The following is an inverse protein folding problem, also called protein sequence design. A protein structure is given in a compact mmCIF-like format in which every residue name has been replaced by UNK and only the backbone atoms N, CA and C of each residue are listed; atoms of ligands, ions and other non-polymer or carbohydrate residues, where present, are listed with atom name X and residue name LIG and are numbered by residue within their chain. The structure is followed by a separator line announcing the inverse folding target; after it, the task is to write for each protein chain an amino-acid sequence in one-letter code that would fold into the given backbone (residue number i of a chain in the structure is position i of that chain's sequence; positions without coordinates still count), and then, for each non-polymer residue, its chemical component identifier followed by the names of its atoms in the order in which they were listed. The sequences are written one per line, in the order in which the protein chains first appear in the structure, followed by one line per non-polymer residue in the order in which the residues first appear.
data_IF_377644622620
#
_entry.id   IF_377644622620
#
_cell.length_a   1.000
_cell.length_b   1.000
_cell.length_c   1.000
_cell.angle_alpha   90.00
_cell.angle_beta   90.00
_cell.angle_gamma   90.00
#
_symmetry.space_group_name_H-M   'P 1'
#
loop_
_entity.id
_entity.type
_entity.pdbx_description
1 polymer ?
#
# COMPACT_ATOMS: atom_id res chain seq x y z
N UNK A 1 -2.69 -9.43 31.31
CA UNK A 1 -4.14 -8.54 30.92
C UNK A 1 -4.19 -8.65 29.47
N UNK A 2 -5.02 -9.41 28.83
CA UNK A 2 -4.85 -8.92 27.54
C UNK A 2 -5.74 -7.33 27.19
N UNK A 3 -4.73 -6.78 26.48
CA UNK A 3 -5.44 -5.40 26.05
C UNK A 3 -6.63 -5.91 25.11
N UNK A 4 -7.56 -5.18 25.38
CA UNK A 4 -8.69 -5.17 24.70
C UNK A 4 -8.63 -4.47 23.56
N UNK A 5 -8.60 -5.41 22.73
CA UNK A 5 -8.36 -5.17 20.77
C UNK A 5 -10.02 -3.74 20.64
N UNK A 6 -9.82 -2.89 20.72
CA UNK A 6 -10.94 -2.03 20.43
C UNK A 6 -11.56 -2.47 18.89
N UNK A 7 -12.74 -2.28 18.79
CA UNK A 7 -13.55 -2.76 17.62
C UNK A 7 -13.44 -2.28 16.42
N UNK A 8 -13.49 -2.53 15.46
CA UNK A 8 -13.55 -2.13 14.18
C UNK A 8 -14.25 -1.14 14.02
N UNK A 9 -13.83 0.17 13.46
CA UNK A 9 -14.70 0.96 12.70
C UNK A 9 -14.95 1.07 11.77
N UNK A 10 -16.80 1.11 11.90
CA UNK A 10 -17.22 1.21 10.42
C UNK A 10 -17.92 2.73 9.85
N UNK A 11 -17.46 3.60 9.12
CA UNK A 11 -18.01 4.81 8.73
C UNK A 11 -18.81 5.02 7.15
N UNK A 12 -19.59 6.17 7.13
CA UNK A 12 -20.20 6.41 5.61
C UNK A 12 -19.20 6.93 4.92
N UNK A 13 -18.83 6.71 3.61
CA UNK A 13 -18.29 7.68 2.49
C UNK A 13 -19.20 7.72 1.56
N UNK A 14 -19.93 8.74 2.20
CA UNK A 14 -21.06 9.55 1.18
C UNK A 14 -21.99 8.62 1.14
N UNK A 15 -23.01 8.74 0.09
CA UNK A 15 -24.08 7.74 -0.29
C UNK A 15 -24.08 6.45 -0.74
N UNK A 16 -22.88 5.86 -1.52
CA UNK A 16 -22.40 4.88 -1.99
C UNK A 16 -21.62 4.18 -1.93
N UNK A 17 -20.72 4.52 -0.77
CA UNK A 17 -19.77 3.36 0.21
C UNK A 17 -19.49 3.81 1.18
N UNK A 18 -19.37 2.58 2.12
CA UNK A 18 -18.84 2.85 3.34
C UNK A 18 -17.14 2.44 3.58
N UNK A 19 -16.47 2.83 5.16
CA UNK A 19 -15.21 2.70 5.13
C UNK A 19 -14.91 1.80 6.26
N UNK A 20 -14.41 0.44 6.20
CA UNK A 20 -14.40 -0.31 7.38
C UNK A 20 -12.48 -0.01 7.59
N UNK A 21 -12.20 0.48 8.79
CA UNK A 21 -11.00 0.06 9.39
C UNK A 21 -10.76 -0.46 10.49
N UNK A 22 -9.47 -1.73 10.32
CA UNK A 22 -9.37 -2.50 11.57
C UNK A 22 -8.33 -1.84 12.50
N UNK A 23 -9.07 -2.51 13.61
CA UNK A 23 -8.12 -1.78 14.77
C UNK A 23 -6.97 -2.21 14.93
N UNK A 24 -6.23 -1.24 15.74
CA UNK A 24 -4.62 -1.24 16.37
C UNK A 24 -4.04 -1.18 14.66
N UNK A 25 -2.25 -1.18 15.23
CA UNK A 25 -1.48 -0.64 14.14
C UNK A 25 -1.25 -1.46 13.08
N UNK A 26 -0.92 -1.03 11.83
CA UNK A 26 -0.70 -1.31 10.41
C UNK A 26 0.42 -2.79 10.43
N UNK A 27 -0.09 -3.93 11.01
CA UNK A 27 0.81 -5.00 10.62
C UNK A 27 -0.05 -6.00 9.58
N UNK A 28 0.71 -6.82 9.67
CA UNK A 28 0.58 -7.83 8.31
C UNK A 28 -0.25 -9.01 8.31
N UNK A 29 -0.67 -9.50 9.90
CA UNK A 29 -1.46 -9.70 9.81
C UNK A 29 -2.82 -9.36 9.86
N UNK A 30 -3.14 -8.31 10.31
CA UNK A 30 -4.33 -7.37 10.31
C UNK A 30 -4.60 -6.98 8.82
N UNK A 31 -3.44 -6.72 8.15
CA UNK A 31 -3.92 -6.42 6.57
C UNK A 31 -4.07 -7.67 6.24
N UNK A 32 -3.43 -9.07 6.58
CA UNK A 32 -4.21 -10.38 5.34
C UNK A 32 -5.40 -10.34 5.55
N UNK A 33 -6.13 -10.60 7.17
CA UNK A 33 -7.56 -9.95 7.26
C UNK A 33 -8.25 -9.41 6.42
N UNK A 34 -7.98 -8.10 6.40
CA UNK A 34 -8.85 -6.92 5.57
C UNK A 34 -8.49 -7.49 4.08
N UNK A 35 -7.71 -8.60 3.43
CA UNK A 35 -7.89 -9.17 2.38
C UNK A 35 -8.85 -10.54 2.10
N UNK A 36 -8.85 -11.19 3.13
CA UNK A 36 -9.87 -12.16 3.73
C UNK A 36 -11.16 -11.63 3.19
N UNK A 37 -11.50 -10.50 4.17
CA UNK A 37 -12.70 -9.60 3.92
C UNK A 37 -12.94 -9.19 2.84
N UNK A 38 -11.69 -8.69 2.39
CA UNK A 38 -11.87 -8.35 0.75
C UNK A 38 -12.74 -8.98 -0.26
N UNK A 39 -11.86 -10.35 -0.52
CA UNK A 39 -12.32 -11.21 -1.22
C UNK A 39 -13.62 -12.02 -0.58
N UNK A 40 -14.09 -12.24 0.60
CA UNK A 40 -15.69 -12.45 0.93
C UNK A 40 -16.61 -11.64 0.62
N UNK A 41 -16.32 -10.44 0.83
CA UNK A 41 -17.25 -9.64 0.71
C UNK A 41 -17.77 -8.79 -0.92
N UNK A 42 -16.64 -9.08 -1.50
CA UNK A 42 -16.68 -8.75 -3.33
C UNK A 42 -18.21 -9.45 -3.92
N UNK A 43 -18.24 -11.04 -3.15
CA UNK A 43 -19.19 -11.62 -3.96
C UNK A 43 -20.73 -11.21 -3.48
N UNK A 44 -21.06 -10.34 -2.26
CA UNK A 44 -22.00 -9.65 -1.64
C UNK A 44 -22.53 -9.16 -2.87
N UNK A 45 -24.17 -9.23 -2.50
CA UNK A 45 -25.24 -8.78 -3.56
C UNK A 45 -25.46 -7.22 -3.35
N UNK A 46 -25.14 -6.72 -1.92
CA UNK A 46 -25.32 -5.72 -1.59
C UNK A 46 -23.56 -4.30 -2.31
N UNK A 47 -22.52 -5.12 -2.31
CA UNK A 47 -21.32 -4.83 -2.81
C UNK A 47 -21.16 -4.74 -4.28
N UNK A 48 -20.85 -3.49 -4.94
CA UNK A 48 -20.38 -3.79 -6.09
C UNK A 48 -18.82 -3.67 -5.81
N UNK A 49 -17.96 -2.98 -5.61
CA UNK A 49 -16.88 -3.36 -5.23
C UNK A 49 -16.27 -3.67 -3.59
N UNK A 50 -15.32 -4.10 -3.94
CA UNK A 50 -14.72 -4.42 -2.75
C UNK A 50 -13.11 -4.24 -2.72
N UNK A 51 -12.59 -3.38 -1.90
CA UNK A 51 -11.62 -2.22 -2.86
C UNK A 51 -10.43 -2.46 -1.35
N UNK A 52 -9.58 -2.97 -1.24
CA UNK A 52 -8.71 -3.10 0.28
C UNK A 52 -7.62 -2.05 0.11
N UNK A 53 -7.68 -1.55 1.15
CA UNK A 53 -6.78 -0.13 1.71
C UNK A 53 -5.25 -0.31 2.70
N UNK A 54 -4.91 0.17 2.98
CA UNK A 54 -3.87 -0.11 3.95
C UNK A 54 -4.24 0.03 5.55
N UNK A 55 -4.73 -1.06 6.03
CA UNK A 55 -5.17 -1.68 7.06
C UNK A 55 -6.62 -0.89 7.10
N UNK A 56 -7.37 -1.46 5.92
CA UNK A 56 -8.99 -0.67 5.75
C UNK A 56 -9.41 -1.54 4.63
N UNK A 57 -10.86 -1.51 4.28
CA UNK A 57 -11.87 -2.08 3.39
C UNK A 57 -12.75 -0.64 2.90
N UNK A 58 -12.64 -0.25 2.09
CA UNK A 58 -13.92 0.26 1.25
C UNK A 58 -14.71 -0.30 0.16
N UNK A 59 -16.03 -0.68 0.67
CA UNK A 59 -17.16 -1.33 0.23
C UNK A 59 -17.62 -0.25 -0.99
N UNK A 60 -18.16 -0.20 -2.04
CA UNK A 60 -19.05 0.90 -3.08
C UNK A 60 -20.36 -0.28 -2.66
N UNK A 61 -21.26 0.18 -3.04
CA UNK A 61 -22.84 -0.24 -3.17
C UNK A 61 -22.89 -0.37 -3.92
N UNK A 62 -23.54 -1.64 -4.65
CA UNK A 62 -24.21 -2.07 -5.88
C UNK A 62 -25.57 -0.96 -6.16
N UNK A 63 -26.04 -0.36 -5.10
CA UNK A 63 -27.63 0.55 -4.11
C UNK A 63 -27.54 1.08 -2.94
N UNK A 64 -27.77 2.37 -3.40
CA UNK A 64 -27.48 3.06 -2.29
C UNK A 64 -28.27 2.66 -0.77
N UNK A 65 -28.12 1.70 0.03
CA UNK A 65 -28.55 1.18 1.04
C UNK A 65 -29.72 2.24 1.85
N UNK A 66 -30.80 1.78 2.34
CA UNK A 66 -31.96 2.65 3.32
C UNK A 66 -31.75 2.34 4.57
N UNK A 67 -30.74 0.94 4.95
CA UNK A 67 -30.44 1.49 6.09
C UNK A 67 -29.16 -0.20 5.92
N UNK A 68 -28.06 0.17 7.02
CA UNK A 68 -26.95 -0.05 6.29
C UNK A 68 -26.28 -1.49 7.90
N UNK A 69 -27.28 -1.17 9.36
CA UNK A 69 -27.18 -2.14 10.35
C UNK A 69 -26.96 -3.91 9.42
N UNK A 70 -27.69 -4.53 9.05
CA UNK A 70 -27.45 -5.49 8.34
C UNK A 70 -25.86 -5.75 8.07
N UNK A 71 -25.78 -4.64 7.15
CA UNK A 71 -24.87 -5.25 6.61
C UNK A 71 -23.40 -4.59 7.00
N UNK A 72 -23.42 -3.59 8.34
CA UNK A 72 -22.88 -3.78 9.22
C UNK A 72 -22.36 -4.67 9.90
N UNK A 73 -23.40 -5.48 10.89
CA UNK A 73 -23.43 -6.69 11.33
C UNK A 73 -22.75 -7.65 10.70
N UNK A 74 -23.22 -7.79 9.23
CA UNK A 74 -22.42 -9.12 8.51
C UNK A 74 -20.93 -8.56 8.61
N UNK A 75 -20.24 -7.43 8.42
CA UNK A 75 -19.22 -7.34 8.12
C UNK A 75 -18.47 -7.22 9.89
N UNK A 76 -18.95 -6.89 10.83
CA UNK A 76 -18.40 -7.46 12.30
C UNK A 76 -18.07 -9.06 11.96
N UNK A 77 -19.24 -9.60 11.92
CA UNK A 77 -19.28 -11.30 12.14
C UNK A 77 -18.24 -11.79 11.35
N UNK A 78 -17.99 -11.36 9.92
CA UNK A 78 -17.11 -11.89 8.94
C UNK A 78 -15.96 -11.42 9.46
N UNK A 79 -15.42 -10.49 9.93
CA UNK A 79 -14.32 -9.79 10.35
C UNK A 79 -13.52 -10.93 11.50
N UNK A 80 -14.92 -11.61 12.58
CA UNK A 80 -14.27 -12.02 13.94
C UNK A 80 -14.26 -13.49 13.34
N UNK A 81 -14.24 -14.10 11.87
CA UNK A 81 -14.38 -15.14 11.36
C UNK A 81 -13.00 -15.21 10.76
N UNK A 82 -12.71 -13.83 9.70
CA UNK A 82 -11.25 -14.08 8.79
C UNK A 82 -9.85 -14.20 9.33
N UNK A 83 -9.45 -15.14 9.00
CA UNK A 83 -7.94 -15.54 9.44
C UNK A 83 -7.52 -14.74 8.66
N UNK A 84 -6.17 -14.76 8.84
CA UNK A 84 -4.87 -14.04 8.15
C UNK A 84 -4.50 -14.97 7.37
N UNK A 85 -5.19 -14.44 5.77
CA UNK A 85 -4.54 -15.18 4.16
C UNK A 85 -3.37 -15.29 4.22
N UNK A 86 -2.55 -16.81 3.79
CA UNK A 86 -1.25 -16.53 3.87
C UNK A 86 -0.52 -15.98 2.61
N UNK A 87 0.55 -15.19 2.58
CA UNK A 87 1.26 -15.41 1.30
C UNK A 87 1.73 -16.42 0.37
N UNK A 88 0.98 -16.34 -0.51
CA UNK A 88 1.05 -17.19 -1.24
C UNK A 88 1.16 -16.63 -2.75
N UNK A 89 1.14 -15.23 -2.57
CA UNK A 89 1.62 -14.62 -3.81
C UNK A 89 2.66 -14.37 -4.57
N UNK A 90 2.90 -13.98 -6.15
CA UNK A 90 3.90 -13.68 -6.51
C UNK A 90 5.50 -13.04 -6.25
N UNK A 91 6.47 -13.82 -6.24
CA UNK A 91 7.70 -12.29 -5.77
C UNK A 91 8.62 -12.40 -6.89
N UNK A 92 8.57 -10.95 -7.09
CA UNK A 92 9.17 -10.32 -8.32
C UNK A 92 10.20 -9.46 -7.52
N UNK A 93 10.90 -9.39 -8.33
CA UNK A 93 12.73 -8.72 -8.61
C UNK A 93 12.61 -7.20 -8.81
N UNK A 94 12.92 -6.61 -8.21
CA UNK A 94 12.71 -5.23 -8.59
C UNK A 94 13.92 -4.39 -8.72
N UNK A 95 14.61 -4.09 -9.61
CA UNK A 95 15.84 -3.52 -9.76
C UNK A 95 15.79 -1.94 -9.70
N UNK A 96 16.19 -1.43 -8.88
CA UNK A 96 16.27 -0.16 -8.10
C UNK A 96 17.63 0.77 -8.83
N UNK A 97 17.06 1.89 -9.40
CA UNK A 97 18.44 2.85 -9.53
C UNK A 97 18.60 3.94 -8.29
N UNK A 98 19.17 4.18 -7.23
CA UNK A 98 18.84 5.11 -6.01
C UNK A 98 19.72 6.46 -6.37
N UNK A 99 19.33 7.78 -6.00
CA UNK A 99 19.27 8.88 -5.97
C UNK A 99 19.40 9.56 -7.52
N UNK A 100 20.71 11.02 -7.78
CA UNK A 100 20.31 11.29 -8.87
C UNK A 100 19.16 11.75 -9.60
N UNK A 101 18.63 12.07 -10.53
CA UNK A 101 17.34 12.73 -11.03
C UNK A 101 16.40 11.94 -10.59
N UNK A 102 16.78 10.53 -10.37
CA UNK A 102 15.67 9.64 -9.88
C UNK A 102 14.95 9.51 -8.71
N UNK A 103 16.16 10.21 -7.80
CA UNK A 103 16.12 9.90 -6.55
C UNK A 103 15.90 11.41 -5.84
N UNK A 104 15.21 12.31 -6.43
CA UNK A 104 15.51 13.50 -6.29
C UNK A 104 15.40 14.27 -4.59
N UNK A 105 14.90 13.21 -3.62
CA UNK A 105 14.60 13.52 -2.51
C UNK A 105 15.94 13.14 -1.82
N UNK A 106 16.58 11.63 -2.04
CA UNK A 106 17.40 10.98 -1.64
C UNK A 106 17.99 11.95 -0.29
N UNK A 107 18.90 13.13 -0.88
CA UNK A 107 19.65 14.31 0.19
C UNK A 107 18.79 14.47 1.43
N UNK A 108 17.16 14.75 1.35
CA UNK A 108 16.28 14.87 2.39
C UNK A 108 16.17 13.94 3.36
N UNK A 109 16.61 12.38 2.78
CA UNK A 109 15.91 11.42 3.48
C UNK A 109 17.67 10.93 4.17
N UNK A 110 18.81 11.35 3.71
CA UNK A 110 20.04 11.03 4.21
C UNK A 110 19.83 12.43 5.22
N UNK A 111 19.56 13.47 5.45
CA UNK A 111 19.42 14.68 6.27
C UNK A 111 18.48 14.50 7.34
N UNK A 112 17.11 13.73 7.10
CA UNK A 112 16.33 13.06 8.44
C UNK A 112 17.10 12.09 8.61
N UNK A 113 17.30 11.01 8.33
CA UNK A 113 17.80 10.23 9.31
C UNK A 113 19.55 9.81 9.17
N UNK A 114 20.24 10.23 8.90
CA UNK A 114 21.51 10.43 9.55
C UNK A 114 22.33 9.51 8.51
N UNK A 115 21.81 8.69 7.57
CA UNK A 115 22.45 7.74 7.17
C UNK A 115 22.81 7.73 5.59
N UNK A 116 23.94 7.33 5.23
CA UNK A 116 24.57 7.46 3.87
C UNK A 116 23.35 6.64 2.91
N UNK A 117 23.86 7.25 1.42
CA UNK A 117 23.18 6.53 0.58
C UNK A 117 22.98 4.90 0.26
N UNK A 118 24.28 5.19 0.55
CA UNK A 118 24.48 3.31 0.61
C UNK A 118 23.48 2.23 1.52
N UNK A 119 23.27 2.81 2.95
CA UNK A 119 22.91 2.37 3.90
C UNK A 119 21.83 2.27 3.77
N UNK A 120 21.02 3.45 3.23
CA UNK A 120 19.73 3.64 3.43
C UNK A 120 19.41 2.67 2.12
N UNK A 121 19.98 2.62 0.41
CA UNK A 121 19.73 1.50 -0.25
C UNK A 121 19.59 0.20 -0.03
N UNK A 122 20.94 -0.15 0.94
CA UNK A 122 20.85 -1.19 1.48
C UNK A 122 19.56 -2.14 2.40
N UNK A 123 19.45 -1.00 3.38
CA UNK A 123 18.29 -0.88 4.25
C UNK A 123 16.66 -1.01 3.69
N UNK A 124 16.73 -0.64 2.65
CA UNK A 124 15.69 -0.07 1.78
C UNK A 124 15.39 -1.82 0.70
N UNK A 125 16.33 -2.53 0.48
CA UNK A 125 16.30 -3.60 -0.45
C UNK A 125 16.76 -5.04 0.53
N UNK A 126 16.32 -4.82 1.54
CA UNK A 126 16.62 -6.17 3.05
C UNK A 126 15.10 -6.75 3.02
N UNK A 127 14.45 -6.14 3.17
CA UNK A 127 12.94 -6.37 3.21
C UNK A 127 12.78 -6.98 2.19
N UNK A 128 11.83 -8.08 2.23
CA UNK A 128 11.06 -8.57 1.01
C UNK A 128 9.49 -8.04 0.84
N UNK A 129 9.13 -7.32 0.71
CA UNK A 129 8.00 -6.37 0.82
C UNK A 129 6.32 -6.86 0.43
N UNK A 130 5.73 -7.12 1.20
CA UNK A 130 4.35 -7.28 0.89
C UNK A 130 3.55 -6.02 0.52
N UNK A 131 2.94 -6.49 -0.99
CA UNK A 131 1.77 -5.52 -1.47
C UNK A 131 0.54 -5.79 -0.53
N UNK A 132 0.22 -4.44 -0.06
CA UNK A 132 -0.88 -4.48 1.00
C UNK A 132 -2.28 -3.52 -0.06
N UNK A 133 -1.80 -2.67 -0.27
CA UNK A 133 -2.75 -2.30 -1.60
C UNK A 133 -2.19 -1.73 -2.48
N UNK A 134 -3.37 -1.06 -3.88
CA UNK A 134 -2.93 -0.73 -5.21
C UNK A 134 -4.05 0.65 -5.04
N UNK A 135 -3.58 1.51 -5.30
CA UNK A 135 -4.38 3.01 -5.45
C UNK A 135 -3.14 4.29 -5.25
N UNK A 136 -3.98 5.42 -5.60
CA UNK A 136 -3.68 6.69 -6.11
C UNK A 136 -4.11 6.37 -7.45
N UNK A 137 -3.59 5.70 -8.58
CA UNK A 137 -3.62 5.68 -9.70
C UNK A 137 -3.57 4.34 -9.71
N UNK A 138 -3.49 3.48 -11.54
CA UNK A 138 -3.90 2.65 -11.50
C UNK A 138 -2.39 1.69 -11.82
N UNK A 139 -1.97 0.86 -11.01
CA UNK A 139 -0.94 0.38 -10.62
C UNK A 139 0.45 0.41 -9.56
N UNK A 140 -0.04 1.80 -9.14
CA UNK A 140 0.41 2.15 -7.63
C UNK A 140 0.49 1.04 -6.20
N UNK A 141 1.69 0.65 -6.27
CA UNK A 141 1.55 -0.67 -4.94
C UNK A 141 1.99 0.30 -3.82
N UNK A 142 1.17 0.31 -2.79
CA UNK A 142 1.54 0.56 -1.17
C UNK A 142 2.21 -0.93 -0.60
N UNK A 143 3.19 -0.64 -0.48
CA UNK A 143 4.27 -1.90 0.82
C UNK A 143 4.07 -1.75 2.19
N UNK A 144 4.19 -2.90 2.49
CA UNK A 144 4.35 -2.60 4.18
C UNK A 144 5.66 -3.42 4.53
N UNK A 145 6.39 -3.11 5.55
CA UNK A 145 7.12 -3.70 6.31
C UNK A 145 8.91 -3.37 6.24
N UNK A 146 8.53 -1.82 5.80
CA UNK A 146 9.77 -0.94 5.97
C UNK A 146 10.69 -1.28 6.77
N UNK A 147 12.08 -1.00 6.81
CA UNK A 147 13.14 -0.48 8.16
C UNK A 147 12.70 0.46 8.59
N UNK A 148 11.91 0.42 9.75
CA UNK A 148 11.43 2.02 10.60
C UNK A 148 12.51 3.00 11.04
N UNK A 149 13.97 2.55 10.74
CA UNK A 149 15.22 3.64 10.57
C UNK A 149 15.34 4.36 9.12
N UNK A 150 14.36 4.22 7.71
CA UNK A 150 14.46 4.58 6.87
C UNK A 150 12.88 5.80 7.56
N UNK A 151 12.22 5.56 7.85
CA UNK A 151 10.64 6.18 8.02
C UNK A 151 11.20 8.02 8.35
N UNK A 152 10.64 8.01 7.10
CA UNK A 152 10.83 9.97 6.99
C UNK A 152 9.45 10.26 6.81
N UNK A 153 8.92 11.17 7.74
CA UNK A 153 7.63 12.17 7.28
C UNK A 153 7.85 12.30 5.27
N UNK A 154 6.02 12.45 5.24
CA UNK A 154 5.63 13.03 4.34
C UNK A 154 6.28 14.24 3.82
N UNK A 155 6.34 14.91 2.42
CA UNK A 155 6.74 16.42 2.20
C UNK A 155 5.55 17.27 2.71
N UNK A 156 5.44 18.69 3.49
CA UNK A 156 4.85 19.36 4.08
C UNK A 156 4.24 19.90 2.96
N UNK A 157 4.74 20.21 1.81
CA UNK A 157 4.72 20.58 -0.16
C UNK A 157 4.70 19.32 -0.72
N UNK A 158 3.60 18.95 -1.27
CA UNK A 158 3.72 17.77 -2.11
C UNK A 158 4.29 18.40 -3.83
N UNK A 159 5.33 17.86 -4.23
CA UNK A 159 5.62 17.96 -5.54
C UNK A 159 4.85 17.72 -6.76
N UNK A 160 4.58 18.79 -7.55
CA UNK A 160 3.66 18.56 -8.87
C UNK A 160 4.04 17.02 -9.52
N UNK A 161 5.00 16.55 -9.72
CA UNK A 161 5.45 15.84 -10.84
C UNK A 161 6.66 15.43 -10.37
N UNK A 162 6.31 13.56 -10.15
CA UNK A 162 7.45 12.48 -10.01
C UNK A 162 7.48 11.76 -11.54
N UNK A 163 8.20 11.02 -11.91
CA UNK A 163 8.64 10.28 -12.80
C UNK A 163 7.84 8.78 -12.91
N UNK A 164 7.28 8.10 -13.75
CA UNK A 164 6.93 6.73 -13.67
C UNK A 164 7.89 5.74 -13.42
N UNK A 165 7.65 4.87 -12.63
CA UNK A 165 8.41 3.90 -11.54
C UNK A 165 9.37 4.86 -10.42
N UNK A 166 9.04 5.94 -9.87
CA UNK A 166 9.57 5.97 -8.79
C UNK A 166 9.02 5.75 -7.69
N UNK A 167 10.48 5.12 -6.69
CA UNK A 167 10.25 4.34 -6.03
C UNK A 167 10.68 5.57 -4.88
N UNK A 168 9.42 5.77 -3.49
CA UNK A 168 9.37 6.95 -2.36
C UNK A 168 8.77 5.91 -1.37
N UNK A 169 9.75 6.71 -0.25
CA UNK A 169 9.60 6.94 1.61
C UNK A 169 7.93 7.43 1.77
N UNK A 170 7.31 7.24 2.71
CA UNK A 170 6.12 8.37 3.23
C UNK A 170 5.49 7.91 4.61
N UNK A 171 6.40 7.99 5.24
CA UNK A 171 6.52 7.57 6.98
C UNK A 171 7.20 6.59 6.83
N UNK A 172 6.24 5.45 7.18
CA UNK A 172 6.79 3.96 7.77
C UNK A 172 6.54 3.60 6.58
N UNK A 173 6.38 3.82 5.37
CA UNK A 173 5.83 3.12 4.38
C UNK A 173 6.69 3.59 2.75
N UNK A 174 6.72 2.49 2.45
CA UNK A 174 7.23 2.59 0.79
C UNK A 174 6.29 2.29 0.03
N UNK A 175 6.79 2.74 -1.29
CA UNK A 175 5.58 2.58 -2.60
C UNK A 175 6.31 2.73 -3.54
N UNK A 176 5.41 2.19 -4.85
CA UNK A 176 6.32 2.51 -6.32
C UNK A 176 5.01 3.02 -7.01
N UNK A 177 5.43 4.06 -8.03
CA UNK A 177 4.58 4.67 -8.67
C UNK A 177 4.38 4.52 -10.04
N UNK A 178 3.43 3.56 -10.50
CA UNK A 178 3.18 3.05 -11.98
C UNK A 178 3.26 4.62 -13.01
N UNK A 179 3.15 5.40 -12.65
CA UNK A 179 2.77 6.96 -13.57
C UNK A 179 3.85 7.86 -12.80
N UNK A 180 3.52 9.10 -14.31
CA UNK A 180 4.15 10.24 -13.70
C UNK A 180 2.79 10.69 -12.87
N UNK A 181 3.03 11.84 -11.90
CA UNK A 181 2.33 12.70 -11.47
C UNK A 181 2.65 13.51 -9.95
N UNK A 182 1.55 14.02 -9.36
CA UNK A 182 1.75 14.54 -8.04
C UNK A 182 1.91 13.76 -7.08
N UNK A 183 3.20 14.10 -5.89
CA UNK A 183 3.16 13.37 -4.82
C UNK A 183 4.13 14.08 -3.39
N UNK A 184 3.25 13.18 -2.18
CA UNK A 184 3.87 14.36 -1.31
C UNK A 184 5.17 13.48 -0.59
N UNK A 185 5.43 11.89 -1.40
CA UNK A 185 6.36 10.94 -0.81
C UNK A 185 7.42 11.79 -1.02
N UNK A 186 9.07 11.19 -0.22
CA UNK A 186 9.98 11.35 -0.53
C UNK A 186 10.84 10.42 -1.76
N UNK A 187 11.13 10.86 -3.05
CA UNK A 187 11.37 9.89 -3.68
C UNK A 187 12.96 9.90 -3.40
N UNK A 188 13.19 8.53 -3.64
CA UNK A 188 14.44 8.08 -3.18
C UNK A 188 15.52 7.49 -4.38
N UNK A 189 14.84 7.03 -5.98
CA UNK A 189 14.99 6.14 -6.71
C UNK A 189 14.14 5.63 -7.78
N UNK A 190 14.54 5.21 -8.59
CA UNK A 190 13.69 5.02 -9.84
C UNK A 190 14.05 3.08 -10.11
N UNK A 191 13.12 3.27 -10.49
CA UNK A 191 13.02 1.88 -11.50
C UNK A 191 12.06 2.19 -13.25
N UNK A 192 12.81 1.06 -14.01
CA UNK A 192 12.08 1.09 -15.66
C UNK A 192 11.23 -0.21 -15.85
N UNK A 193 10.78 -0.98 -14.27
CA UNK A 193 9.73 -1.61 -14.54
C UNK A 193 7.98 -0.96 -14.33
N UNK A 194 7.45 -1.13 -15.84
CA UNK A 194 5.84 -1.30 -16.21
C UNK A 194 4.86 -1.71 -15.02
N UNK A 195 4.31 -0.93 -14.31
CA UNK A 195 3.53 -1.43 -13.22
C UNK A 195 2.14 -1.62 -13.61
N UNK A 196 2.23 -0.72 -14.65
CA UNK A 196 0.51 -0.71 -15.49
C UNK A 196 0.20 -0.67 -17.06
N UNK A 197 -0.52 -1.64 -17.77
CA UNK A 197 -0.28 -1.71 -19.18
C UNK A 197 -1.81 -1.97 -19.59
N UNK A 198 -2.39 -0.75 -20.25
CA UNK A 198 -3.93 -1.30 -20.51
C UNK A 198 -3.90 -1.73 -21.74
N UNK A 199 -2.90 -2.44 -22.25
CA UNK A 199 -3.43 -3.01 -23.22
C UNK A 199 -2.83 -4.73 -23.01
N UNK A 200 -2.47 -5.00 -21.74
CA UNK A 200 -2.23 -6.05 -20.91
C UNK A 200 -3.50 -6.88 -19.94
N UNK A 201 -3.48 -8.04 -20.36
CA UNK A 201 -4.91 -8.60 -19.55
C UNK A 201 -3.64 -10.06 -18.06
N UNK A 202 -3.84 -9.47 -16.34
CA UNK A 202 -4.71 -8.43 -16.24
C UNK A 202 -3.59 -7.15 -16.27
N UNK A 203 -4.01 -6.03 -16.65
CA UNK A 203 -3.04 -4.79 -16.43
C UNK A 203 -2.39 -4.41 -15.82
N UNK A 204 -2.68 -4.66 -14.48
CA UNK A 204 -2.17 -4.47 -13.45
C UNK A 204 -1.01 -5.42 -13.07
N UNK A 205 0.50 -4.71 -13.16
CA UNK A 205 1.49 -5.85 -12.99
C UNK A 205 1.40 -6.76 -11.69
N UNK A 206 0.99 -6.41 -10.74
CA UNK A 206 0.82 -6.23 -8.99
C UNK A 206 -1.06 -6.86 -8.30
N UNK A 207 -0.78 -7.56 -7.56
CA UNK A 207 -2.24 -7.62 -6.91
C UNK A 207 -1.32 -7.69 -5.63
N UNK A 208 -2.63 -7.48 -4.35
CA UNK A 208 -2.62 -7.55 -2.81
C UNK A 208 -2.09 -8.96 -2.55
N UNK A 209 -1.11 -8.80 -1.52
CA UNK A 209 -0.35 -10.08 -1.60
C UNK A 209 0.47 -10.93 -2.36
N UNK A 210 1.30 -10.23 -3.26
CA UNK A 210 2.21 -10.48 -4.14
C UNK A 210 2.90 -9.73 -3.29
N UNK A 211 4.75 -10.22 -3.46
CA UNK A 211 5.80 -9.66 -3.00
C UNK A 211 6.76 -8.63 -3.74
N UNK A 212 7.50 -7.98 -3.62
CA UNK A 212 8.56 -7.20 -4.38
C UNK A 212 9.92 -7.66 -3.31
N UNK A 213 10.74 -8.03 -3.70
CA UNK A 213 12.18 -8.11 -3.56
C UNK A 213 13.16 -6.87 -4.33
N UNK A 214 13.38 -5.41 -3.62
CA UNK A 214 14.45 -4.78 -4.26
C UNK A 214 14.94 -5.13 -4.22
N UNK A 215 16.34 -4.75 -5.49
CA UNK A 215 17.72 -4.89 -5.50
C UNK A 215 18.54 -3.63 -6.18
N UNK A 216 19.25 -3.47 -5.48
CA UNK A 216 20.22 -2.12 -6.03
C UNK A 216 21.01 -2.18 -7.02
N UNK A 217 20.27 -1.81 -8.40
CA UNK A 217 20.90 -1.74 -10.07
C UNK A 217 22.25 -0.97 -9.71
N UNK A 218 21.88 0.75 -9.30
CA UNK A 218 22.58 1.53 -9.16
C UNK A 218 22.63 2.22 -8.26
N UNK A 219 23.95 2.99 -7.80
CA UNK A 219 23.58 4.09 -6.82
C UNK A 219 23.99 5.26 -7.37
N UNK A 220 23.07 6.57 -7.78
CA UNK A 220 23.90 7.87 -8.37
C UNK A 220 23.99 8.77 -7.27
N UNK A 221 25.23 9.66 -6.96
CA UNK A 221 25.68 10.33 -5.43
C UNK A 221 25.60 11.72 -5.97
#
# INVERSE_FOLDING_TARGET
MTLQQLPPRITLLGTTALLFEAPGELELAAQQRIWALASLSKDWPQVRESVPGMNNLMLTFAAPPRDLTGLKTRLLEAWEQCQPLPLQGRIIELPVVYGGDGGPHMADVIAHTGLDIETIANLHCEPLYPVYALGSHPGYCYLGGMDQRLATPRRKVPVLDIGAGSVSIGGVQTGISASAGPSGWNTIGRTEMVFFDADQNPPALMQPGDQLRLRIERIIR
#
